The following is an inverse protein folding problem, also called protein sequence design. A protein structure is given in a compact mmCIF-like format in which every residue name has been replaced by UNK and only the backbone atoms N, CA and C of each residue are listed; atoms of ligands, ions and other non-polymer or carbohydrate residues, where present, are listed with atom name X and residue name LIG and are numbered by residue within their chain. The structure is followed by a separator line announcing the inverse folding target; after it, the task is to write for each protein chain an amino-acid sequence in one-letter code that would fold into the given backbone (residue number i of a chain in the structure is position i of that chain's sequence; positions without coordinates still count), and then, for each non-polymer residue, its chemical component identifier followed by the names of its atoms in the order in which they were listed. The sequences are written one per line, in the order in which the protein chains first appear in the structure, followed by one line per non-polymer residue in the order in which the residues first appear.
data_IF_414815002695
#
_entry.id   IF_414815002695
#
_cell.length_a   1.000
_cell.length_b   1.000
_cell.length_c   1.000
_cell.angle_alpha   90.00
_cell.angle_beta   90.00
_cell.angle_gamma   90.00
#
_symmetry.space_group_name_H-M   'P 1'
#
loop_
_entity.id
_entity.type
_entity.pdbx_description
1 polymer ?
#
# COMPACT_ATOMS: atom_id res chain seq x y z
N UNK A 1 -19.27 -3.84 25.48
CA UNK A 1 -19.30 -2.83 25.01
C UNK A 1 -18.61 -3.81 23.56
N UNK A 2 -19.49 -3.81 22.64
CA UNK A 2 -19.44 -4.10 21.27
C UNK A 2 -18.55 -2.86 20.68
N UNK A 3 -17.49 -3.21 20.50
CA UNK A 3 -16.55 -2.29 19.40
C UNK A 3 -17.19 -2.01 17.94
N UNK A 4 -16.76 -0.82 17.65
CA UNK A 4 -17.34 -0.27 16.27
C UNK A 4 -16.59 -0.84 15.41
N UNK A 5 -15.53 -2.02 15.47
CA UNK A 5 -15.13 -3.02 14.55
C UNK A 5 -15.94 -3.70 14.28
N UNK A 6 -16.32 -4.42 15.23
CA UNK A 6 -17.24 -5.71 15.07
C UNK A 6 -18.48 -5.77 14.26
N UNK A 7 -19.52 -4.32 14.89
CA UNK A 7 -20.50 -3.87 13.81
C UNK A 7 -20.02 -4.40 12.87
N UNK A 8 -18.83 -3.30 12.06
CA UNK A 8 -18.68 -2.96 10.19
C UNK A 8 -18.51 -4.26 9.81
N UNK A 9 -18.34 -5.98 10.20
CA UNK A 9 -17.75 -6.80 9.90
C UNK A 9 -19.44 -7.72 10.17
N UNK A 10 -19.95 -7.55 10.78
CA UNK A 10 -21.41 -8.29 10.99
C UNK A 10 -22.70 -7.42 9.84
N UNK A 11 -22.00 -5.95 9.68
CA UNK A 11 -23.59 -5.68 8.25
C UNK A 11 -22.73 -5.49 6.88
N UNK A 12 -21.52 -6.61 6.56
CA UNK A 12 -21.14 -6.56 4.96
C UNK A 12 -20.90 -5.16 4.32
N UNK A 13 -20.87 -4.26 4.73
CA UNK A 13 -20.39 -2.76 3.88
C UNK A 13 -19.34 -2.08 4.89
N UNK A 14 -18.36 -2.75 4.66
CA UNK A 14 -16.98 -1.82 4.57
C UNK A 14 -16.65 -0.71 3.46
N UNK A 15 -17.25 0.18 3.67
CA UNK A 15 -17.03 0.96 2.72
C UNK A 15 -15.55 1.55 2.92
N UNK A 16 -14.77 1.65 1.07
CA UNK A 16 -13.56 2.11 1.37
C UNK A 16 -13.56 3.54 1.68
N UNK A 17 -12.84 3.87 2.64
CA UNK A 17 -12.57 5.52 3.43
C UNK A 17 -12.05 6.35 1.97
N UNK A 18 -10.59 5.40 2.15
CA UNK A 18 -9.37 6.09 1.08
C UNK A 18 -9.60 5.41 -0.49
N UNK A 19 -9.16 6.46 -1.78
CA UNK A 19 -9.03 5.91 -2.90
C UNK A 19 -7.54 6.06 -3.33
N UNK A 20 -7.05 4.68 -3.98
CA UNK A 20 -5.88 4.88 -3.93
C UNK A 20 -5.33 4.74 -5.66
N UNK A 21 -4.80 5.87 -5.99
CA UNK A 21 -4.13 5.81 -7.47
C UNK A 21 -2.83 5.51 -7.60
N UNK A 22 -2.53 5.61 -8.96
CA UNK A 22 -0.90 5.25 -9.08
C UNK A 22 -0.27 6.11 -9.95
N UNK A 23 0.98 6.76 -9.43
CA UNK A 23 1.41 7.65 -10.20
C UNK A 23 1.93 7.55 -11.37
N UNK A 24 1.66 7.93 -12.74
CA UNK A 24 2.61 7.85 -14.09
C UNK A 24 3.12 8.77 -14.44
N UNK A 25 3.90 9.03 -14.46
CA UNK A 25 5.47 9.66 -15.36
C UNK A 25 4.83 10.30 -16.61
N UNK A 26 5.55 11.29 -17.33
CA UNK A 26 5.05 12.06 -18.44
C UNK A 26 4.98 11.67 -19.93
N UNK A 27 4.89 9.84 -19.56
CA UNK A 27 4.44 9.33 -20.53
C UNK A 27 3.47 8.26 -20.54
N UNK A 28 2.95 8.55 -19.25
CA UNK A 28 1.58 7.39 -18.77
C UNK A 28 2.02 6.53 -18.29
N UNK A 29 3.18 5.94 -17.78
CA UNK A 29 3.82 4.86 -17.26
C UNK A 29 3.81 4.70 -15.50
N UNK A 30 3.56 4.23 -15.10
CA UNK A 30 3.48 4.06 -13.77
C UNK A 30 4.91 2.05 -13.38
N UNK A 31 5.49 3.05 -12.43
CA UNK A 31 6.26 2.00 -12.30
C UNK A 31 5.93 1.19 -11.25
N UNK A 32 4.97 1.25 -10.30
CA UNK A 32 4.57 0.17 -9.90
C UNK A 32 3.40 -0.80 -10.59
N UNK A 33 2.54 -0.17 -11.36
CA UNK A 33 1.69 -0.82 -12.21
C UNK A 33 2.61 -2.05 -13.29
N UNK A 34 4.06 -1.15 -13.65
CA UNK A 34 5.06 -2.48 -14.38
C UNK A 34 5.47 -3.39 -13.64
N UNK A 35 5.66 -3.03 -12.14
CA UNK A 35 6.69 -4.18 -10.94
C UNK A 35 5.51 -5.13 -10.68
N UNK A 36 3.65 -4.81 -10.44
CA UNK A 36 2.57 -6.14 -10.22
C UNK A 36 2.88 -6.66 -12.00
N UNK A 37 2.83 -5.92 -13.16
CA UNK A 37 3.11 -6.93 -13.94
C UNK A 37 3.94 -7.95 -13.69
N UNK A 38 5.25 -7.47 -13.78
CA UNK A 38 6.07 -8.54 -13.33
C UNK A 38 6.19 -9.55 -12.88
N UNK A 39 5.91 -9.41 -11.82
CA UNK A 39 5.40 -10.16 -10.54
C UNK A 39 3.94 -11.14 -11.04
N UNK A 40 3.25 -10.88 -11.78
CA UNK A 40 1.87 -11.62 -11.87
C UNK A 40 2.58 -12.77 -13.48
N UNK A 41 3.16 -11.90 -14.02
CA UNK A 41 3.90 -12.60 -15.44
C UNK A 41 4.80 -13.58 -15.08
N UNK A 42 5.70 -13.71 -13.69
CA UNK A 42 6.56 -14.86 -13.17
C UNK A 42 5.81 -15.45 -12.06
N UNK A 43 4.94 -16.20 -11.79
CA UNK A 43 3.99 -16.44 -10.59
C UNK A 43 4.81 -17.37 -9.95
N UNK A 44 6.04 -17.15 -9.57
CA UNK A 44 6.66 -17.84 -8.56
C UNK A 44 6.23 -17.62 -7.29
N UNK A 45 6.67 -18.42 -6.05
CA UNK A 45 6.07 -18.65 -4.65
C UNK A 45 6.45 -17.40 -3.71
N UNK A 46 7.79 -16.82 -4.20
CA UNK A 46 8.02 -15.48 -3.76
C UNK A 46 7.26 -14.30 -4.28
N UNK A 47 7.00 -14.29 -5.56
CA UNK A 47 6.10 -13.16 -6.30
C UNK A 47 4.67 -13.28 -5.82
N UNK A 48 4.03 -14.59 -5.64
CA UNK A 48 2.78 -14.67 -5.21
C UNK A 48 2.40 -14.01 -3.55
N UNK A 49 3.82 -14.58 -3.29
CA UNK A 49 3.56 -14.06 -1.57
C UNK A 49 3.62 -13.09 -1.49
N UNK A 50 4.19 -12.00 -2.67
CA UNK A 50 4.55 -10.44 -2.59
C UNK A 50 3.73 -9.47 -2.75
N UNK A 51 3.02 -10.12 -3.95
CA UNK A 51 1.25 -9.85 -4.98
C UNK A 51 0.49 -9.68 -3.51
N UNK A 52 0.36 -10.63 -2.72
CA UNK A 52 -0.38 -10.87 -1.45
C UNK A 52 0.16 -9.51 -0.47
N UNK A 53 0.84 -9.98 -0.31
CA UNK A 53 1.53 -9.16 1.14
C UNK A 53 1.01 -7.14 0.75
N UNK A 54 1.22 -6.84 -0.67
CA UNK A 54 0.97 -5.85 -1.36
C UNK A 54 -0.24 -5.23 -1.53
N UNK A 55 -1.27 -5.89 -2.05
CA UNK A 55 -2.80 -6.37 -1.85
C UNK A 55 -3.33 -5.91 -0.58
N UNK A 56 -2.79 -6.87 0.19
CA UNK A 56 -3.60 -6.70 1.55
C UNK A 56 -3.25 -5.11 2.05
N UNK A 57 -2.26 -5.03 1.81
CA UNK A 57 -2.05 -3.35 2.76
C UNK A 57 -2.13 -2.66 1.70
N UNK A 58 -2.30 -2.58 0.90
CA UNK A 58 -3.31 -1.45 -0.26
C UNK A 58 -4.97 -1.67 0.11
N UNK A 59 -5.69 -2.46 0.41
CA UNK A 59 -6.84 -2.88 1.03
C UNK A 59 -7.03 -2.47 2.39
N UNK A 60 -5.45 -2.48 3.10
CA UNK A 60 -5.57 -2.24 4.20
C UNK A 60 -5.72 -0.44 4.55
N UNK A 61 -4.84 0.15 3.66
CA UNK A 61 -4.88 1.94 3.74
C UNK A 61 -6.42 2.40 2.71
N UNK A 62 -6.95 1.54 2.05
CA UNK A 62 -8.59 1.77 1.62
C UNK A 62 -9.08 1.86 2.48
N UNK A 63 -9.34 1.39 3.89
CA UNK A 63 -10.10 1.34 5.06
C UNK A 63 -9.48 2.02 6.08
N UNK A 64 -8.46 2.05 6.11
CA UNK A 64 -7.75 2.68 7.93
C UNK A 64 -7.02 4.17 7.23
N UNK A 65 -6.62 4.38 6.37
CA UNK A 65 -5.49 5.45 5.55
C UNK A 65 -4.09 5.08 6.08
N UNK A 66 -3.61 6.15 6.70
CA UNK A 66 -2.45 6.59 7.14
C UNK A 66 -2.78 5.81 8.60
N UNK A 67 -3.48 5.99 9.49
CA UNK A 67 -3.79 5.43 10.87
C UNK A 67 -3.72 3.96 11.09
N UNK A 68 -3.03 3.14 10.28
CA UNK A 68 -2.80 1.61 10.59
C UNK A 68 -1.61 1.81 11.02
N UNK A 69 -0.77 2.90 10.91
CA UNK A 69 0.58 2.87 11.73
C UNK A 69 1.77 1.55 11.75
N UNK A 70 2.64 1.70 12.45
CA UNK A 70 3.81 0.30 12.43
C UNK A 70 3.12 -0.34 12.34
N UNK A 71 3.21 -1.85 11.82
CA UNK A 71 4.52 -1.80 11.30
C UNK A 71 4.37 -1.76 9.35
N UNK A 72 2.92 -1.78 9.18
CA UNK A 72 2.55 -1.37 7.97
C UNK A 72 2.93 -0.24 7.00
N UNK A 73 3.37 0.40 7.79
CA UNK A 73 3.15 2.23 7.07
C UNK A 73 3.85 3.01 8.00
N UNK A 74 4.80 4.08 7.58
CA UNK A 74 5.47 4.17 8.77
C UNK A 74 5.53 5.88 7.87
N UNK A 75 5.42 7.02 8.59
CA UNK A 75 5.96 8.55 7.60
C UNK A 75 7.31 8.54 7.51
N UNK A 76 7.72 9.41 6.79
CA UNK A 76 8.51 9.93 6.07
C UNK A 76 8.80 11.28 6.85
N UNK A 77 8.38 12.20 6.17
CA UNK A 77 8.31 13.16 5.65
C UNK A 77 7.20 14.00 5.51
N UNK A 78 6.28 14.91 5.81
CA UNK A 78 5.13 15.99 5.69
C UNK A 78 3.97 14.86 5.34
N UNK A 79 4.08 14.87 4.21
CA UNK A 79 2.85 13.95 2.85
C UNK A 79 3.33 12.31 2.37
N UNK A 80 4.46 12.17 2.97
CA UNK A 80 5.28 10.94 2.13
C UNK A 80 5.08 10.13 3.59
N UNK A 81 4.73 8.57 3.05
CA UNK A 81 4.70 7.48 3.57
C UNK A 81 4.87 6.19 2.96
N UNK A 82 5.74 5.20 3.58
CA UNK A 82 6.39 3.92 2.79
C UNK A 82 5.52 2.93 3.74
N UNK A 83 4.90 2.57 2.89
CA UNK A 83 4.27 1.05 2.79
C UNK A 83 5.57 -0.01 3.01
N UNK A 84 5.31 -0.90 3.91
CA UNK A 84 6.37 -2.18 4.37
C UNK A 84 6.00 -3.89 3.93
N UNK A 85 5.54 -3.74 2.88
CA UNK A 85 5.39 -5.32 2.05
C UNK A 85 6.70 -6.26 2.21
N UNK A 86 7.63 -6.61 3.18
CA UNK A 86 8.71 -7.06 3.15
C UNK A 86 9.03 -8.20 2.36
N UNK A 87 10.29 -7.66 1.64
CA UNK A 87 11.20 -7.15 1.73
C UNK A 87 11.26 -6.05 1.11
N UNK A 88 10.05 -5.77 0.42
CA UNK A 88 10.18 -4.22 -0.82
C UNK A 88 8.89 -3.16 0.01
N UNK A 89 9.46 -1.80 -0.03
CA UNK A 89 9.21 -0.80 0.24
C UNK A 89 8.44 0.27 -1.25
N UNK A 90 6.90 0.60 -0.52
CA UNK A 90 6.28 1.44 -1.69
C UNK A 90 6.53 2.60 -1.20
N UNK A 91 6.69 3.87 -1.24
CA UNK A 91 6.45 5.39 -1.35
C UNK A 91 4.93 5.25 -1.89
N UNK A 92 4.11 5.94 -1.16
CA UNK A 92 2.78 7.00 -1.40
C UNK A 92 3.03 8.34 -0.51
N UNK A 93 2.22 9.32 -1.18
CA UNK A 93 1.64 10.34 -0.61
C UNK A 93 0.32 10.35 -0.19
N UNK A 94 -0.22 10.78 1.18
CA UNK A 94 -1.42 11.44 1.30
C UNK A 94 -2.10 12.72 0.23
N UNK A 95 -3.00 13.15 -0.26
CA UNK A 95 -3.33 14.09 -0.75
C UNK A 95 -4.78 14.91 0.14
N UNK A 96 -5.74 15.34 -0.38
CA UNK A 96 -6.80 15.97 -0.17
C UNK A 96 -7.85 14.45 -0.31
N UNK A 97 -8.79 14.91 0.13
CA UNK A 97 -10.33 14.24 -0.25
C UNK A 97 -9.97 12.52 -0.27
N UNK A 98 -9.02 12.69 0.75
CA UNK A 98 -8.63 10.97 1.27
C UNK A 98 -8.26 10.06 -0.25
N UNK A 99 -7.62 10.56 -1.34
CA UNK A 99 -6.95 10.21 -2.14
C UNK A 99 -5.14 10.21 -1.31
N UNK A 100 -5.04 8.85 -1.90
CA UNK A 100 -3.58 8.33 -2.01
C UNK A 100 -2.59 7.92 -3.13
N UNK A 101 -1.54 8.27 -2.91
CA UNK A 101 -1.00 7.97 -4.53
C UNK A 101 0.57 7.07 -4.14
N UNK A 102 0.22 5.67 -4.74
CA UNK A 102 1.48 5.45 -4.88
C UNK A 102 2.34 5.34 -5.90
N UNK A 103 3.74 5.91 -5.59
CA UNK A 103 4.86 6.79 -5.96
C UNK A 103 5.63 6.16 -6.71
N UNK A 104 6.57 4.90 -5.99
CA UNK A 104 7.33 4.04 -6.33
C UNK A 104 7.64 3.04 -5.48
N UNK A 105 7.94 1.76 -6.44
CA UNK A 105 8.57 0.36 -5.22
C UNK A 105 10.24 0.73 -5.30
N UNK A 106 10.57 0.08 -4.16
CA UNK A 106 11.90 -0.69 -4.05
C UNK A 106 12.18 -1.38 -3.50
N UNK A 107 13.02 -2.32 -3.31
CA UNK A 107 13.04 -3.42 -3.20
C UNK A 107 14.30 -3.44 -1.98
N UNK A 108 14.07 -3.13 -0.09
CA UNK A 108 15.22 -2.95 1.02
C UNK A 108 16.29 -3.89 0.68
N UNK A 109 17.43 -3.89 0.34
CA UNK A 109 18.79 -4.25 0.29
C UNK A 109 19.76 -4.68 1.28
N UNK A 110 18.96 -3.45 2.81
CA UNK A 110 20.08 -4.29 3.87
C UNK A 110 19.01 -3.70 4.89
N UNK A 111 19.06 -4.31 6.79
CA UNK A 111 18.29 -3.50 7.59
C UNK A 111 18.59 -2.06 8.04
N UNK A 112 19.63 -2.02 8.09
CA UNK A 112 20.28 -0.65 8.48
C UNK A 112 19.68 0.52 7.08
N UNK A 113 19.21 1.65 7.63
CA UNK A 113 19.35 2.95 7.45
C UNK A 113 20.46 3.48 7.08
N UNK A 114 21.24 4.15 6.05
CA UNK A 114 22.58 4.89 6.36
C UNK A 114 21.78 5.67 7.52
#
# INVERSE_FOLDING_TARGET
MIYYRDIQRLIGVSMKKYEIEFYEDKKGQSQIVDWIKELDSNPTKENKSTLKKLYYQMERLEYDGTFIGEPLVKQIEGKIWELRPIPNRVFFATLEDNQLILLHQFRKKSQKTP
#
